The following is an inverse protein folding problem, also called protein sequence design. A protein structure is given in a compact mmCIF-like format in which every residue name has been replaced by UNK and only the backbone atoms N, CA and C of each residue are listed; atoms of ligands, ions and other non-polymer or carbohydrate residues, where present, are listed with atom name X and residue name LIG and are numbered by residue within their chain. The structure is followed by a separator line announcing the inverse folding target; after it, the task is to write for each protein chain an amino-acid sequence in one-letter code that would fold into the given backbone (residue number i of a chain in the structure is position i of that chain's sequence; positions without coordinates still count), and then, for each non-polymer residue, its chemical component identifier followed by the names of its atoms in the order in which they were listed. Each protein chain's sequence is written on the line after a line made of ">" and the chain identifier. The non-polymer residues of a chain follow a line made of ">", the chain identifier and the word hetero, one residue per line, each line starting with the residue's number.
data_IF_620253616610
#
_entry.id   IF_620253616610
#
_cell.length_a   1.000
_cell.length_b   1.000
_cell.length_c   1.000
_cell.angle_alpha   90.00
_cell.angle_beta   90.00
_cell.angle_gamma   90.00
#
_symmetry.space_group_name_H-M   'P 1'
#
loop_
_entity.id
_entity.type
_entity.pdbx_description
1 polymer ?
#
# COMPACT_ATOMS: atom_id res chain seq x y z
N UNK A 1 -2.81 -14.48 -14.85
CA UNK A 1 -4.10 -13.61 -13.94
C UNK A 1 -3.45 -13.54 -12.08
N UNK A 2 -2.80 -12.42 -11.75
CA UNK A 2 -3.10 -11.97 -10.45
C UNK A 2 -4.20 -11.46 -9.63
N UNK A 3 -5.52 -10.74 -10.58
CA UNK A 3 -6.15 -10.11 -9.57
C UNK A 3 -6.84 -11.01 -8.82
N UNK A 4 -7.29 -12.26 -8.78
CA UNK A 4 -7.93 -13.14 -8.06
C UNK A 4 -6.95 -13.03 -6.57
N UNK A 5 -5.98 -13.50 -6.64
CA UNK A 5 -4.66 -13.42 -5.52
C UNK A 5 -5.14 -11.91 -4.51
N UNK A 6 -4.56 -11.19 -5.26
CA UNK A 6 -4.95 -9.95 -4.79
C UNK A 6 -6.31 -9.24 -3.90
N UNK A 7 -7.48 -9.65 -4.52
CA UNK A 7 -8.43 -9.50 -3.88
C UNK A 7 -8.70 -10.48 -2.83
N UNK A 8 -8.54 -11.90 -3.00
CA UNK A 8 -8.70 -13.02 -2.03
C UNK A 8 -8.16 -12.43 -0.67
N UNK A 9 -6.56 -12.04 -0.83
CA UNK A 9 -5.29 -12.06 0.43
C UNK A 9 -6.13 -10.26 1.05
N UNK A 10 -6.55 -9.32 0.18
CA UNK A 10 -7.49 -8.43 0.91
C UNK A 10 -8.39 -8.34 1.78
N UNK A 11 -9.21 -9.47 1.30
CA UNK A 11 -10.08 -9.56 2.27
C UNK A 11 -10.24 -10.98 3.03
N UNK A 12 -8.64 -11.36 3.48
CA UNK A 12 -8.80 -12.65 4.45
C UNK A 12 -8.51 -12.05 6.00
N UNK A 13 -9.11 -12.99 6.60
CA UNK A 13 -9.30 -12.30 8.10
C UNK A 13 -8.37 -12.52 9.10
N UNK A 14 -7.37 -13.06 9.03
CA UNK A 14 -6.01 -13.56 9.57
C UNK A 14 -5.34 -12.67 8.56
N UNK A 15 -5.28 -11.92 7.67
CA UNK A 15 -3.88 -11.00 6.81
C UNK A 15 -4.45 -9.56 6.82
N UNK A 16 -3.61 -9.02 7.37
CA UNK A 16 -3.33 -7.73 7.40
C UNK A 16 -2.34 -7.16 6.53
N UNK A 17 -3.20 -6.60 5.32
CA UNK A 17 -2.52 -5.93 4.25
C UNK A 17 -1.82 -4.46 4.67
N UNK A 18 -0.55 -4.18 4.75
CA UNK A 18 -0.14 -2.31 5.28
C UNK A 18 0.37 -1.93 3.87
N UNK A 19 -0.27 -1.69 3.18
CA UNK A 19 -0.01 -1.38 1.73
C UNK A 19 0.89 0.02 1.59
N UNK A 20 2.19 0.29 1.09
CA UNK A 20 2.79 1.64 1.16
C UNK A 20 3.52 2.05 2.60
N UNK A 21 3.94 0.60 2.59
CA UNK A 21 4.52 0.66 4.43
C UNK A 21 5.66 -0.33 3.57
N UNK A 22 6.96 0.24 4.99
CA UNK A 22 8.25 -0.35 4.59
C UNK A 22 9.02 -0.76 6.26
N UNK A 23 9.36 -1.56 5.86
CA UNK A 23 10.32 -2.56 7.08
C UNK A 23 11.26 -1.74 7.22
N UNK A 24 11.75 -1.25 8.55
CA UNK A 24 12.47 0.08 9.25
C UNK A 24 13.45 -0.79 10.20
N UNK A 25 12.90 -1.42 10.62
CA UNK A 25 13.96 -2.81 11.61
C UNK A 25 13.34 -3.71 11.95
N UNK A 26 14.10 -4.54 12.14
CA UNK A 26 13.79 -6.15 12.85
C UNK A 26 14.83 -6.42 14.38
N UNK A 27 14.07 -7.02 15.19
CA UNK A 27 14.69 -6.74 16.27
C UNK A 27 14.25 -8.29 17.10
N UNK A 28 14.83 -9.17 17.84
CA UNK A 28 14.35 -10.28 18.41
C UNK A 28 15.11 -11.58 17.96
N UNK A 29 14.43 -12.75 18.35
CA UNK A 29 14.75 -13.96 17.72
C UNK A 29 13.92 -15.32 17.41
N UNK A 30 14.51 -16.39 16.92
CA UNK A 30 13.37 -16.99 16.07
C UNK A 30 11.92 -17.24 17.10
N UNK A 31 10.79 -16.86 16.97
CA UNK A 31 9.62 -17.20 17.31
C UNK A 31 9.36 -15.96 18.15
N UNK A 32 9.92 -15.14 18.54
CA UNK A 32 10.09 -13.65 18.90
C UNK A 32 10.44 -12.53 18.22
N UNK A 33 9.67 -11.79 17.56
CA UNK A 33 9.92 -10.99 16.59
C UNK A 33 9.48 -9.50 16.83
N UNK A 34 10.23 -8.41 17.10
CA UNK A 34 9.73 -6.92 17.35
C UNK A 34 9.78 -6.11 16.09
N UNK A 35 8.98 -5.71 15.02
CA UNK A 35 8.97 -5.22 13.72
C UNK A 35 9.12 -3.87 13.21
N UNK A 36 9.58 -3.17 13.06
CA UNK A 36 9.37 -1.60 13.14
C UNK A 36 9.20 -1.47 11.98
N UNK A 37 7.97 -0.68 11.54
CA UNK A 37 7.32 -0.57 10.13
C UNK A 37 6.94 1.37 9.99
N UNK A 38 7.12 1.33 8.62
CA UNK A 38 7.26 3.15 8.72
C UNK A 38 6.14 2.74 7.07
N UNK A 39 4.56 3.69 7.56
CA UNK A 39 3.42 3.65 6.98
C UNK A 39 3.47 4.84 6.40
N UNK A 40 3.88 5.21 4.79
CA UNK A 40 4.51 6.20 4.16
C UNK A 40 3.04 6.72 3.99
N UNK A 41 2.90 8.51 4.19
CA UNK A 41 1.46 9.21 4.04
C UNK A 41 1.23 9.32 2.70
N UNK A 42 -0.19 8.90 2.30
CA UNK A 42 -0.23 8.59 0.71
C UNK A 42 -0.91 10.61 0.71
N UNK A 43 -0.89 10.95 1.99
CA UNK A 43 -1.93 12.35 1.90
C UNK A 43 -2.96 12.54 1.45
N UNK A 44 -3.80 11.10 1.32
CA UNK A 44 -5.04 11.05 1.51
C UNK A 44 -5.86 10.33 2.51
N UNK A 45 -6.80 10.79 2.64
CA UNK A 45 -7.78 9.75 4.21
C UNK A 45 -8.16 8.87 3.77
N UNK A 46 -7.73 7.69 3.36
CA UNK A 46 -8.10 6.05 2.44
C UNK A 46 -8.61 5.40 3.49
N UNK A 47 -9.94 6.04 4.41
CA UNK A 47 -11.18 5.05 4.63
C UNK A 47 -12.14 5.78 3.91
N UNK A 48 -11.96 7.14 3.34
CA UNK A 48 -13.12 7.99 2.54
C UNK A 48 -12.73 7.97 1.45
N UNK A 49 -11.91 7.33 0.90
CA UNK A 49 -11.20 7.23 -0.50
C UNK A 49 -11.80 6.36 -1.31
N UNK A 50 -12.48 6.46 -2.34
CA UNK A 50 -13.33 5.81 -3.11
C UNK A 50 -12.77 5.02 -4.36
N UNK A 51 -11.61 5.55 -4.87
CA UNK A 51 -10.80 5.22 -5.81
C UNK A 51 -11.30 5.79 -7.15
N UNK A 52 -12.28 7.09 -7.33
CA UNK A 52 -13.20 7.47 -8.52
C UNK A 52 -12.17 8.00 -9.32
N UNK A 53 -10.86 8.24 -9.34
CA UNK A 53 -9.96 9.23 -9.79
C UNK A 53 -10.46 10.02 -10.23
N UNK A 54 -11.06 11.21 -9.74
CA UNK A 54 -11.52 12.66 -10.36
C UNK A 54 -10.62 13.24 -9.89
N UNK A 55 -9.92 13.48 -8.86
CA UNK A 55 -8.53 14.32 -8.31
C UNK A 55 -7.79 14.17 -9.49
N UNK A 56 -7.33 13.21 -9.81
CA UNK A 56 -6.35 13.18 -11.56
C UNK A 56 -6.70 13.68 -12.72
N UNK A 57 -8.26 14.25 -12.54
CA UNK A 57 -8.45 14.88 -13.90
C UNK A 57 -8.11 16.24 -13.56
N UNK A 58 -7.92 16.88 -12.67
CA UNK A 58 -8.04 18.16 -12.24
C UNK A 58 -6.36 18.41 -11.96
N UNK A 59 -6.07 17.32 -11.85
CA UNK A 59 -4.37 17.51 -11.69
C UNK A 59 -3.55 18.62 -12.72
N UNK A 60 -2.68 19.57 -12.33
CA UNK A 60 -2.21 20.13 -13.61
C UNK A 60 -0.53 19.75 -13.02
N UNK A 61 -0.22 18.93 -12.75
CA UNK A 61 0.83 18.33 -12.92
C UNK A 61 1.34 16.80 -13.37
N UNK A 62 2.10 16.81 -14.29
CA UNK A 62 2.08 15.43 -14.79
C UNK A 62 3.77 14.92 -14.32
N UNK A 63 3.33 13.69 -13.71
CA UNK A 63 4.90 13.02 -13.46
C UNK A 63 5.17 11.65 -13.95
N UNK A 64 6.72 11.71 -14.17
CA UNK A 64 6.76 10.19 -14.81
C UNK A 64 5.96 8.38 -14.25
N UNK A 65 5.82 8.27 -15.16
CA UNK A 65 4.65 6.81 -14.33
C UNK A 65 5.95 5.63 -14.13
N UNK A 66 6.33 5.64 -13.29
CA UNK A 66 7.70 4.49 -13.15
C UNK A 66 7.15 2.77 -12.82
N UNK A 67 5.85 2.48 -13.18
CA UNK A 67 5.29 1.31 -13.39
C UNK A 67 5.32 1.32 -14.51
N UNK A 68 4.68 1.66 -15.86
CA UNK A 68 4.62 1.61 -16.90
C UNK A 68 5.70 1.92 -17.94
N UNK A 69 7.18 1.36 -17.57
CA UNK A 69 8.40 2.07 -17.48
C UNK A 69 8.68 2.15 -19.24
N UNK A 70 8.36 3.36 -19.78
CA UNK A 70 9.07 3.89 -21.05
C UNK A 70 10.84 3.37 -21.25
#
# INVERSE_FOLDING_TARGET
>A
MLAPKLVEVGRHPNIEVLTYTEVDGVEGEAGDFTVTLIKKPRYIKEDICTGCTTCVEYCPVMVPDPYNQD
#
